data_IF_939802681188
#
_entry.id   IF_939802681188
#
_cell.length_a   1.000
_cell.length_b   1.000
_cell.length_c   1.000
_cell.angle_alpha   90.00
_cell.angle_beta   90.00
_cell.angle_gamma   90.00
#
_symmetry.space_group_name_H-M   'P 1'
#
loop_
_entity.id
_entity.type
_entity.pdbx_description
1 polymer ?
2 polymer ?
3 water ?
#
# COMPACT_ATOMS: atom_id res chain seq x y z
N UNK A 7 14.30 -9.93 17.84
CA UNK A 7 14.00 -10.48 16.48
C UNK A 7 12.90 -9.70 15.72
N UNK A 8 12.94 -9.86 14.40
CA UNK A 8 11.92 -9.32 13.48
C UNK A 8 10.65 -10.19 13.43
N UNK A 9 9.50 -9.51 13.46
CA UNK A 9 8.20 -10.11 13.16
C UNK A 9 7.82 -9.73 11.72
N UNK A 10 7.88 -10.70 10.80
CA UNK A 10 7.58 -10.46 9.40
C UNK A 10 6.12 -10.96 9.15
N UNK A 11 5.25 -10.12 8.58
CA UNK A 11 3.92 -10.59 8.16
C UNK A 11 3.44 -9.90 6.85
N UNK A 12 2.24 -10.28 6.39
CA UNK A 12 1.67 -9.79 5.14
C UNK A 12 0.16 -9.61 5.16
N UNK A 13 -0.32 -8.94 4.12
CA UNK A 13 -1.73 -8.69 3.90
C UNK A 13 -1.87 -8.62 2.42
N UNK A 14 -2.91 -9.24 1.90
CA UNK A 14 -3.30 -9.16 0.50
C UNK A 14 -4.60 -8.43 0.40
N UNK A 15 -4.59 -7.31 -0.33
CA UNK A 15 -5.74 -6.46 -0.43
C UNK A 15 -6.28 -6.52 -1.87
N UNK A 16 -7.53 -6.90 -2.07
CA UNK A 16 -8.11 -6.90 -3.44
C UNK A 16 -9.12 -5.78 -3.50
N UNK A 17 -8.88 -4.82 -4.36
CA UNK A 17 -9.83 -3.77 -4.61
C UNK A 17 -10.58 -4.14 -5.88
N UNK A 18 -11.87 -4.48 -5.72
CA UNK A 18 -12.72 -4.82 -6.88
C UNK A 18 -13.14 -3.55 -7.61
N UNK A 19 -13.38 -3.71 -8.89
CA UNK A 19 -13.93 -2.60 -9.75
C UNK A 19 -13.06 -1.37 -9.64
N UNK A 20 -11.77 -1.61 -9.81
CA UNK A 20 -10.74 -0.59 -9.52
C UNK A 20 -10.96 0.62 -10.41
N UNK A 21 -11.27 0.39 -11.69
CA UNK A 21 -11.47 1.53 -12.63
C UNK A 21 -12.56 2.53 -12.22
N UNK A 22 -13.49 2.16 -11.31
CA UNK A 22 -14.55 3.06 -10.75
C UNK A 22 -14.38 3.45 -9.28
N UNK A 23 -13.27 3.04 -8.65
CA UNK A 23 -13.19 3.12 -7.19
C UNK A 23 -12.99 4.50 -6.68
N UNK A 24 -12.54 5.41 -7.52
CA UNK A 24 -12.40 6.79 -7.04
C UNK A 24 -13.81 7.40 -6.80
N UNK A 25 -14.75 7.05 -7.68
CA UNK A 25 -16.18 7.45 -7.57
C UNK A 25 -16.89 6.75 -6.40
N UNK A 26 -16.79 5.42 -6.37
CA UNK A 26 -17.54 4.54 -5.45
C UNK A 26 -16.98 4.51 -3.99
N UNK A 27 -15.66 4.66 -3.87
CA UNK A 27 -14.91 4.60 -2.58
C UNK A 27 -14.25 5.91 -2.14
N UNK A 28 -13.98 6.81 -3.08
CA UNK A 28 -13.45 8.14 -2.77
C UNK A 28 -12.00 8.38 -3.18
N UNK A 29 -11.51 9.54 -2.75
CA UNK A 29 -10.17 10.08 -3.00
C UNK A 29 -9.13 9.29 -2.24
N UNK A 30 -9.50 8.87 -1.03
CA UNK A 30 -8.68 8.02 -0.19
C UNK A 30 -9.47 6.75 0.22
N UNK A 31 -8.82 5.60 0.21
CA UNK A 31 -9.47 4.32 0.45
C UNK A 31 -8.64 3.63 1.48
N UNK A 32 -9.26 3.23 2.61
CA UNK A 32 -8.56 2.45 3.62
C UNK A 32 -9.00 1.01 3.61
N UNK A 33 -8.03 0.10 3.69
CA UNK A 33 -8.31 -1.28 3.80
C UNK A 33 -8.88 -1.65 5.15
N UNK A 34 -9.31 -2.90 5.23
CA UNK A 34 -9.63 -3.47 6.55
C UNK A 34 -8.38 -3.56 7.40
N UNK A 35 -8.55 -3.45 8.72
CA UNK A 35 -7.50 -3.61 9.69
C UNK A 35 -6.92 -4.99 9.77
N UNK A 36 -5.59 -5.05 9.88
CA UNK A 36 -4.89 -6.32 9.96
C UNK A 36 -3.75 -6.28 10.96
N UNK A 37 -3.27 -7.47 11.27
CA UNK A 37 -2.10 -7.68 12.15
C UNK A 37 -1.45 -8.99 11.80
N UNK A 38 -0.34 -9.30 12.46
CA UNK A 38 0.35 -10.62 12.32
C UNK A 38 -0.50 -11.80 12.83
N UNK A 39 -1.25 -11.57 13.91
CA UNK A 39 -2.22 -12.56 14.43
C UNK A 39 -2.98 -12.09 15.68
N UNK A 40 -3.45 -13.05 16.46
CA UNK A 40 -4.10 -12.79 17.77
C UNK A 40 -3.10 -12.45 18.91
N UNK A 41 -1.82 -12.82 18.76
CA UNK A 41 -0.76 -12.51 19.73
C UNK A 41 -0.05 -11.14 19.46
N UNK A 42 -0.81 -10.15 18.97
CA UNK A 42 -0.23 -8.92 18.41
C UNK A 42 -0.98 -7.67 18.91
N UNK A 43 -0.30 -6.87 19.74
CA UNK A 43 -0.80 -5.53 20.11
C UNK A 43 -1.11 -4.58 18.88
N UNK A 44 -0.53 -4.86 17.71
CA UNK A 44 -0.49 -3.88 16.62
C UNK A 44 -1.59 -4.05 15.60
N UNK A 45 -2.22 -2.94 15.25
CA UNK A 45 -3.22 -2.98 14.21
C UNK A 45 -2.85 -1.96 13.13
N UNK A 46 -2.76 -2.46 11.90
CA UNK A 46 -2.41 -1.67 10.71
C UNK A 46 -3.48 -1.67 9.62
N UNK A 47 -3.45 -0.68 8.72
CA UNK A 47 -4.21 -0.78 7.45
C UNK A 47 -3.40 -0.18 6.31
N UNK A 48 -3.82 -0.46 5.07
CA UNK A 48 -3.29 0.19 3.89
C UNK A 48 -4.20 1.32 3.51
N UNK A 49 -3.63 2.35 2.92
CA UNK A 49 -4.38 3.49 2.44
C UNK A 49 -3.91 3.75 0.98
N UNK A 50 -4.84 3.91 0.05
CA UNK A 50 -4.56 4.10 -1.35
C UNK A 50 -5.26 5.37 -1.72
N UNK A 51 -4.61 6.23 -2.50
CA UNK A 51 -5.27 7.31 -3.23
C UNK A 51 -5.24 6.89 -4.69
N UNK A 52 -6.37 6.47 -5.26
CA UNK A 52 -6.28 5.98 -6.64
C UNK A 52 -5.73 6.99 -7.67
N UNK A 53 -5.92 8.30 -7.43
CA UNK A 53 -5.13 9.32 -8.10
C UNK A 53 -4.42 10.11 -7.01
N UNK A 54 -3.12 10.37 -7.16
CA UNK A 54 -2.35 11.14 -6.15
C UNK A 54 -2.97 12.52 -5.96
N UNK A 55 -2.77 13.10 -4.78
CA UNK A 55 -3.52 14.29 -4.35
C UNK A 55 -2.77 15.65 -4.48
N UNK A 56 -1.83 15.72 -5.41
CA UNK A 56 -1.20 16.99 -5.77
C UNK A 56 -0.84 16.93 -7.24
N UNK A 57 -0.49 18.10 -7.80
CA UNK A 57 -0.19 18.26 -9.23
C UNK A 57 0.76 17.18 -9.72
N UNK A 58 1.80 16.96 -8.93
CA UNK A 58 2.90 16.06 -9.26
C UNK A 58 2.52 14.59 -9.29
N UNK A 59 1.71 14.15 -8.31
CA UNK A 59 1.30 12.73 -8.21
C UNK A 59 -0.02 12.42 -8.90
N UNK A 60 -0.71 13.43 -9.46
CA UNK A 60 -2.05 13.24 -10.12
C UNK A 60 -2.10 12.05 -11.08
N UNK A 61 -0.99 11.72 -11.76
CA UNK A 61 -0.93 10.51 -12.62
C UNK A 61 -0.56 9.16 -11.96
N UNK A 62 -0.42 9.19 -10.63
CA UNK A 62 0.00 8.03 -9.90
C UNK A 62 -1.07 7.52 -8.91
N UNK A 63 -1.12 6.22 -8.74
CA UNK A 63 -1.71 5.64 -7.51
C UNK A 63 -0.70 5.77 -6.39
N UNK A 64 -1.18 6.26 -5.25
CA UNK A 64 -0.40 6.38 -4.00
C UNK A 64 -0.79 5.27 -3.01
N UNK A 65 0.21 4.73 -2.34
CA UNK A 65 0.10 3.57 -1.47
C UNK A 65 0.91 3.73 -0.18
N UNK A 66 0.20 3.67 0.96
CA UNK A 66 0.81 3.81 2.30
C UNK A 66 0.43 2.69 3.28
N UNK A 67 1.32 2.44 4.24
CA UNK A 67 1.08 1.59 5.40
C UNK A 67 0.77 2.55 6.58
N UNK A 68 -0.37 2.34 7.22
CA UNK A 68 -0.91 3.16 8.31
C UNK A 68 -0.96 2.31 9.60
N UNK A 69 -0.37 2.79 10.69
CA UNK A 69 -0.53 2.15 12.03
C UNK A 69 -1.81 2.67 12.70
N UNK A 70 -2.77 1.79 12.90
CA UNK A 70 -4.10 2.21 13.42
C UNK A 70 -4.22 2.15 14.96
N UNK A 71 -3.65 1.12 15.58
CA UNK A 71 -3.74 0.92 17.03
C UNK A 71 -2.98 2.01 17.81
N UNK A 72 -3.14 2.00 19.14
CA UNK A 72 -2.36 2.83 20.08
C UNK A 72 -1.34 1.95 20.83
N UNK A 73 -0.15 1.74 20.26
CA UNK A 73 0.73 0.71 20.81
C UNK A 73 1.45 1.14 22.11
N UNK A 74 2.23 0.21 22.69
CA UNK A 74 3.20 0.49 23.77
C UNK A 74 3.79 1.91 23.62
N UNK A 75 4.60 2.08 22.58
CA UNK A 75 5.00 3.41 22.12
C UNK A 75 5.41 3.30 20.66
N UNK A 76 6.24 4.24 20.19
CA UNK A 76 6.87 4.17 18.85
C UNK A 76 7.18 2.76 18.39
N UNK A 77 6.91 2.54 17.11
CA UNK A 77 7.13 1.28 16.43
C UNK A 77 8.03 1.60 15.26
N UNK A 78 9.01 0.75 15.01
CA UNK A 78 9.89 0.92 13.87
C UNK A 78 9.67 -0.25 12.95
N UNK A 79 9.23 0.05 11.73
CA UNK A 79 9.01 -1.04 10.76
C UNK A 79 9.56 -0.77 9.36
N UNK A 80 10.10 -1.80 8.72
CA UNK A 80 10.31 -1.83 7.26
C UNK A 80 9.06 -2.36 6.51
N UNK A 81 8.83 -1.89 5.31
CA UNK A 81 7.74 -2.39 4.49
C UNK A 81 8.07 -2.54 3.05
N UNK A 82 7.39 -3.47 2.42
CA UNK A 82 7.47 -3.78 1.01
C UNK A 82 6.04 -3.88 0.45
N UNK A 83 5.78 -3.15 -0.64
CA UNK A 83 4.55 -3.31 -1.43
C UNK A 83 4.83 -3.81 -2.85
N UNK A 84 3.95 -4.66 -3.33
CA UNK A 84 3.97 -5.04 -4.71
C UNK A 84 2.55 -5.34 -5.24
N UNK A 85 2.45 -5.54 -6.56
CA UNK A 85 1.18 -5.69 -7.27
C UNK A 85 1.18 -7.08 -7.81
N UNK A 86 0.10 -7.84 -7.60
CA UNK A 86 0.04 -9.22 -8.06
C UNK A 86 -0.63 -9.23 -9.42
N UNK A 87 0.03 -9.80 -10.43
CA UNK A 87 -0.54 -9.81 -11.78
C UNK A 87 -1.54 -10.96 -11.94
N UNK A 88 -2.16 -11.00 -13.12
CA UNK A 88 -3.04 -12.09 -13.55
C UNK A 88 -2.50 -13.50 -13.24
N UNK A 89 -1.21 -13.73 -13.44
CA UNK A 89 -0.61 -15.07 -13.19
C UNK A 89 -0.33 -15.38 -11.71
N UNK A 90 -0.61 -14.46 -10.80
CA UNK A 90 -0.32 -14.65 -9.37
C UNK A 90 1.12 -14.30 -9.01
N UNK A 91 1.78 -13.49 -9.84
CA UNK A 91 3.20 -13.19 -9.62
C UNK A 91 3.33 -11.79 -9.04
N UNK A 92 4.34 -11.61 -8.23
CA UNK A 92 4.56 -10.33 -7.61
C UNK A 92 5.33 -9.45 -8.56
N UNK A 93 4.85 -8.24 -8.85
CA UNK A 93 5.60 -7.28 -9.67
C UNK A 93 5.59 -5.92 -9.07
N UNK A 94 6.46 -5.08 -9.59
CA UNK A 94 6.50 -3.68 -9.31
C UNK A 94 6.77 -3.38 -7.83
N UNK A 95 7.58 -4.24 -7.23
CA UNK A 95 7.85 -4.17 -5.81
C UNK A 95 8.74 -3.02 -5.45
N UNK A 96 8.37 -2.25 -4.44
CA UNK A 96 9.26 -1.29 -3.81
C UNK A 96 9.27 -1.44 -2.28
N UNK A 97 10.42 -1.11 -1.69
CA UNK A 97 10.75 -1.30 -0.28
C UNK A 97 11.10 0.00 0.37
N UNK A 98 10.74 0.13 1.65
CA UNK A 98 11.29 1.12 2.55
C UNK A 98 12.73 0.58 2.62
N UNK A 99 13.68 1.43 2.59
CA UNK A 99 15.03 0.80 2.65
C UNK A 99 15.39 0.55 4.12
N UNK A 100 15.06 1.52 4.95
CA UNK A 100 15.18 1.43 6.38
C UNK A 100 13.82 1.35 7.05
N UNK A 101 13.82 1.37 8.39
CA UNK A 101 12.64 1.23 9.20
C UNK A 101 12.16 2.61 9.48
N UNK A 102 10.88 2.87 9.26
CA UNK A 102 10.33 4.16 9.52
C UNK A 102 9.61 4.06 10.84
N UNK A 103 9.19 5.20 11.38
CA UNK A 103 8.69 5.29 12.73
C UNK A 103 7.28 5.67 12.73
N UNK A 104 6.46 4.83 13.34
CA UNK A 104 5.05 4.94 13.33
C UNK A 104 4.56 5.17 14.76
N UNK A 105 3.60 6.05 14.88
CA UNK A 105 2.83 6.24 16.07
C UNK A 105 1.39 6.04 15.60
N UNK A 106 0.44 5.98 16.52
CA UNK A 106 -0.95 5.88 16.15
C UNK A 106 -1.32 6.99 15.16
N UNK A 107 -1.93 6.58 14.06
CA UNK A 107 -2.36 7.48 12.99
C UNK A 107 -1.27 7.92 12.00
N UNK A 108 -0.05 7.44 12.16
CA UNK A 108 1.03 7.78 11.26
C UNK A 108 1.07 6.77 10.14
N UNK A 109 1.21 7.26 8.91
CA UNK A 109 1.48 6.42 7.74
C UNK A 109 2.77 6.81 7.03
N UNK A 110 3.34 5.84 6.33
CA UNK A 110 4.50 6.01 5.49
C UNK A 110 4.22 5.20 4.21
N UNK A 111 4.64 5.72 3.07
CA UNK A 111 4.66 4.94 1.85
C UNK A 111 5.07 5.73 0.64
N UNK A 112 4.48 5.40 -0.51
CA UNK A 112 4.88 6.02 -1.76
C UNK A 112 3.80 6.88 -2.37
N UNK A 113 4.02 8.19 -2.41
CA UNK A 113 3.07 9.08 -3.04
C UNK A 113 2.91 8.72 -4.56
N UNK A 114 3.93 8.12 -5.17
CA UNK A 114 3.92 7.77 -6.56
C UNK A 114 4.28 6.36 -6.70
N UNK A 115 3.41 5.50 -6.19
CA UNK A 115 3.70 4.11 -6.17
C UNK A 115 3.71 3.53 -7.57
N UNK A 116 2.74 3.87 -8.40
CA UNK A 116 2.69 3.40 -9.82
C UNK A 116 1.85 4.29 -10.70
N UNK A 117 2.31 4.53 -11.94
CA UNK A 117 1.57 5.38 -12.93
C UNK A 117 0.25 4.69 -13.26
N UNK A 118 -0.82 5.47 -13.25
CA UNK A 118 -2.16 4.92 -13.61
C UNK A 118 -2.22 4.32 -15.02
N UNK A 119 -1.61 5.03 -15.98
CA UNK A 119 -1.58 4.54 -17.35
C UNK A 119 -0.88 3.19 -17.44
N UNK A 120 0.19 2.97 -16.68
CA UNK A 120 0.83 1.65 -16.68
C UNK A 120 -0.19 0.64 -16.23
N UNK A 121 -0.87 0.99 -15.14
CA UNK A 121 -1.78 0.08 -14.44
C UNK A 121 -3.02 -0.28 -15.30
N UNK A 122 -3.59 0.77 -15.90
CA UNK A 122 -4.73 0.66 -16.82
C UNK A 122 -4.43 0.03 -18.17
N UNK A 123 -3.22 0.18 -18.71
CA UNK A 123 -2.89 -0.55 -19.91
C UNK A 123 -2.96 -2.06 -19.63
N UNK A 124 -4.05 -2.65 -20.12
CA UNK A 124 -4.35 -4.10 -20.14
C UNK A 124 -3.26 -5.05 -20.59
N UNK A 125 -2.31 -4.59 -21.40
CA UNK A 125 -1.16 -5.43 -21.78
C UNK A 125 -0.31 -5.86 -20.58
N UNK A 126 -0.26 -4.99 -19.57
CA UNK A 126 0.51 -5.24 -18.34
C UNK A 126 -0.17 -6.25 -17.37
N UNK A 127 -1.42 -6.65 -17.63
CA UNK A 127 -2.10 -7.67 -16.84
C UNK A 127 -2.22 -7.41 -15.33
N UNK A 128 -2.36 -6.14 -14.93
CA UNK A 128 -2.42 -5.79 -13.51
C UNK A 128 -3.82 -5.59 -12.96
N UNK A 129 -4.83 -5.57 -13.84
CA UNK A 129 -6.22 -5.40 -13.43
C UNK A 129 -7.14 -6.45 -14.05
N UNK A 130 -6.86 -7.73 -13.79
CA UNK A 130 -7.68 -8.83 -14.26
C UNK A 130 -9.10 -8.77 -13.68
N UNK A 131 -10.10 -8.65 -14.58
CA UNK A 131 -11.49 -8.40 -14.22
C UNK A 131 -11.62 -7.10 -13.42
N UNK A 132 -10.77 -6.11 -13.74
CA UNK A 132 -10.74 -4.82 -13.03
C UNK A 132 -10.56 -4.98 -11.48
N UNK A 133 -9.83 -6.02 -11.09
CA UNK A 133 -9.39 -6.24 -9.72
C UNK A 133 -7.91 -5.83 -9.55
N UNK A 134 -7.64 -4.89 -8.66
CA UNK A 134 -6.25 -4.58 -8.27
C UNK A 134 -6.00 -5.35 -6.96
N UNK A 135 -4.96 -6.17 -6.97
CA UNK A 135 -4.49 -6.90 -5.82
C UNK A 135 -3.13 -6.40 -5.37
N UNK A 136 -3.12 -5.88 -4.16
CA UNK A 136 -1.86 -5.38 -3.57
C UNK A 136 -1.38 -6.33 -2.46
N UNK A 137 -0.08 -6.59 -2.47
CA UNK A 137 0.60 -7.38 -1.44
C UNK A 137 1.49 -6.50 -0.56
N UNK A 138 1.22 -6.45 0.74
CA UNK A 138 2.08 -5.67 1.64
C UNK A 138 2.81 -6.63 2.56
N UNK A 139 4.13 -6.57 2.63
CA UNK A 139 4.92 -7.30 3.67
C UNK A 139 5.53 -6.31 4.64
N UNK A 140 5.38 -6.57 5.93
CA UNK A 140 5.76 -5.62 7.00
C UNK A 140 6.77 -6.38 7.88
N UNK A 141 7.78 -5.64 8.37
CA UNK A 141 8.83 -6.21 9.23
C UNK A 141 9.11 -5.29 10.40
N UNK A 142 8.64 -5.74 11.57
CA UNK A 142 8.69 -4.96 12.79
C UNK A 142 9.85 -5.53 13.59
N UNK A 143 10.70 -4.62 14.09
CA UNK A 143 11.91 -4.99 14.84
C UNK A 143 11.62 -5.75 16.15
N UNK B 1 8.89 8.25 -14.84
CA UNK B 1 9.16 7.18 -13.86
C UNK B 1 7.88 6.44 -13.67
N UNK B 2 7.92 5.18 -14.01
CA UNK B 2 6.84 4.29 -13.87
C UNK B 2 6.51 4.06 -12.32
N UNK B 3 7.54 3.99 -11.46
CA UNK B 3 7.38 4.08 -10.00
C UNK B 3 8.44 4.99 -9.38
N UNK B 4 8.09 5.67 -8.30
CA UNK B 4 9.03 6.53 -7.56
C UNK B 4 9.16 6.07 -6.10
N UNK B 5 10.38 5.67 -5.71
CA UNK B 5 10.68 5.03 -4.41
C UNK B 5 10.88 5.98 -3.23
N UNK B 6 10.66 7.26 -3.42
CA UNK B 6 10.65 8.20 -2.33
C UNK B 6 9.51 7.90 -1.33
N UNK B 7 9.91 7.65 -0.07
CA UNK B 7 8.99 7.36 1.02
C UNK B 7 8.63 8.64 1.69
N UNK B 8 7.34 8.93 1.78
CA UNK B 8 6.81 10.09 2.47
C UNK B 8 5.72 9.64 3.45
N UNK B 9 5.31 10.57 4.29
CA UNK B 9 4.16 10.45 5.18
C UNK B 9 2.99 11.29 4.70
N UNK B 10 1.77 10.88 5.08
CA UNK B 10 0.53 11.41 4.49
C UNK B 10 0.17 12.84 4.78
#
# INVERSE_FOLDING_TARGET
GAMASGKVVKFSYMWTINNFSFCREEMGEVIKSSTFSSGANDKLKWCLRVNPKGLDEESKDYLSLYLLLVSCPKSEVRAKFKFSILNAKGEETKAMESQRAYRFVQGKDWGFKKFIRRDFLLDEANGLLPDDKLTLFCEVSVVQD
PEQDCAVTSGE
#
